data_IF_266289921405
#
_entry.id   IF_266289921405
#
_cell.length_a   1.000
_cell.length_b   1.000
_cell.length_c   1.000
_cell.angle_alpha   90.00
_cell.angle_beta   90.00
_cell.angle_gamma   90.00
#
_symmetry.space_group_name_H-M   'P 1'
#
loop_
_entity.id
_entity.type
_entity.pdbx_description
1 polymer ?
#
# COMPACT_ATOMS: atom_id res chain seq x y z
N UNK A 1 -8.37 -48.01 43.63
CA UNK A 1 -7.62 -47.72 43.03
C UNK A 1 -7.32 -46.13 42.94
N UNK A 2 -6.53 -45.66 43.68
CA UNK A 2 -6.13 -43.82 43.58
C UNK A 2 -4.48 -43.83 42.93
N UNK A 3 -5.11 -42.95 41.26
CA UNK A 3 -3.77 -42.43 40.86
C UNK A 3 -4.11 -42.55 39.64
N UNK A 4 -4.33 -41.31 39.29
CA UNK A 4 -4.15 -40.47 37.79
C UNK A 4 -4.09 -39.03 38.27
N UNK A 5 -3.38 -38.46 39.06
CA UNK A 5 -3.56 -36.87 38.97
C UNK A 5 -2.18 -36.17 37.82
N UNK A 6 -1.63 -36.99 37.23
CA UNK A 6 -0.17 -36.60 36.45
C UNK A 6 -1.06 -35.75 34.94
N UNK A 7 -1.66 -36.30 34.25
CA UNK A 7 -1.96 -35.92 32.82
C UNK A 7 -2.67 -34.58 32.74
N UNK A 8 -3.61 -34.13 33.74
CA UNK A 8 -4.38 -33.26 33.94
C UNK A 8 -3.32 -31.75 34.42
N UNK A 9 -2.41 -31.96 34.90
CA UNK A 9 -1.11 -30.75 35.22
C UNK A 9 -0.38 -30.71 34.04
N UNK A 10 -0.13 -31.41 33.22
CA UNK A 10 0.79 -31.19 32.52
C UNK A 10 -0.28 -30.63 30.70
N UNK A 11 -1.00 -30.88 30.81
CA UNK A 11 -1.88 -29.69 30.09
C UNK A 11 -2.21 -27.91 30.50
N UNK A 12 -1.51 -28.66 31.58
CA UNK A 12 -1.93 -26.68 32.52
C UNK A 12 -0.56 -25.77 31.95
N UNK A 13 0.16 -26.08 31.09
CA UNK A 13 1.29 -25.18 30.80
C UNK A 13 1.78 -25.18 29.55
N UNK A 14 1.32 -25.65 28.69
CA UNK A 14 0.87 -25.60 27.54
C UNK A 14 0.71 -23.85 26.89
N UNK A 15 1.45 -23.23 27.19
CA UNK A 15 1.01 -21.70 26.70
C UNK A 15 1.04 -22.05 24.86
N UNK A 16 -0.04 -21.29 24.81
CA UNK A 16 -1.58 -20.95 23.84
C UNK A 16 -0.68 -21.09 22.55
N UNK A 17 -0.55 -21.94 21.13
CA UNK A 17 0.00 -21.76 20.23
C UNK A 17 -0.11 -20.24 19.63
N UNK A 18 1.36 -19.73 18.92
CA UNK A 18 1.59 -17.85 18.74
C UNK A 18 0.26 -18.17 17.41
N UNK A 19 0.09 -19.43 16.95
CA UNK A 19 -0.91 -19.25 15.64
C UNK A 19 -2.56 -18.86 16.04
N UNK A 20 -2.31 -18.99 17.28
CA UNK A 20 -4.10 -18.67 17.88
C UNK A 20 -4.29 -17.10 18.08
N UNK A 21 -3.13 -16.38 17.88
CA UNK A 21 -3.22 -15.07 18.32
C UNK A 21 -3.55 -14.10 17.03
N UNK A 22 -4.49 -13.16 16.98
CA UNK A 22 -4.86 -12.93 15.69
C UNK A 22 -4.15 -11.31 15.56
N UNK A 23 -3.66 -11.50 16.48
CA UNK A 23 -2.37 -10.30 16.28
C UNK A 23 -1.16 -10.75 15.27
N UNK A 24 -0.52 -11.91 15.27
CA UNK A 24 0.48 -12.62 14.64
C UNK A 24 -0.50 -12.49 13.25
N UNK A 25 -1.29 -12.88 12.75
CA UNK A 25 -1.92 -12.63 11.66
C UNK A 25 -2.15 -11.17 10.74
N UNK A 26 -2.31 -10.29 11.85
CA UNK A 26 -2.13 -9.06 11.16
C UNK A 26 -0.50 -8.42 11.09
N UNK A 27 0.22 -9.08 11.57
CA UNK A 27 1.42 -8.54 11.69
C UNK A 27 2.38 -9.01 10.56
N UNK A 28 1.60 -10.65 9.95
CA UNK A 28 2.39 -11.07 8.89
C UNK A 28 1.30 -10.78 7.25
N UNK A 29 -0.11 -10.32 7.26
CA UNK A 29 -0.05 -10.42 6.00
C UNK A 29 0.06 -8.45 6.19
N UNK A 30 0.37 -7.74 6.86
CA UNK A 30 0.71 -6.55 6.36
C UNK A 30 2.02 -6.07 6.22
N UNK A 31 2.89 -7.26 6.69
CA UNK A 31 4.72 -7.34 6.68
C UNK A 31 4.64 -7.61 5.00
N UNK A 32 3.44 -9.10 4.79
CA UNK A 32 4.05 -9.46 3.44
C UNK A 32 2.92 -8.20 2.52
N UNK A 33 2.18 -7.69 2.93
CA UNK A 33 1.49 -6.51 1.76
C UNK A 33 2.61 -5.56 1.77
N UNK A 34 3.33 -5.15 2.99
CA UNK A 34 4.20 -3.41 2.92
C UNK A 34 5.25 -4.06 1.75
N UNK A 35 5.93 -5.21 1.77
CA UNK A 35 6.97 -6.04 1.28
C UNK A 35 6.84 -5.67 -0.57
N UNK A 36 5.58 -6.72 -0.49
CA UNK A 36 4.85 -6.19 -2.17
C UNK A 36 4.79 -4.96 -2.50
N UNK A 37 4.17 -4.30 -1.80
CA UNK A 37 3.95 -2.74 -2.05
C UNK A 37 5.19 -2.08 -2.19
N UNK A 38 6.05 -2.16 -1.71
CA UNK A 38 7.35 -1.47 -1.83
C UNK A 38 8.85 -2.18 -2.81
N UNK A 39 8.49 -3.65 -3.05
CA UNK A 39 8.48 -4.19 -4.00
C UNK A 39 8.29 -3.67 -5.70
N UNK A 40 6.81 -2.95 -5.45
CA UNK A 40 6.09 -3.20 -7.11
C UNK A 40 6.36 -1.16 -7.10
N UNK A 41 6.55 -0.60 -6.47
CA UNK A 41 6.06 0.88 -5.69
C UNK A 41 7.19 1.13 -7.03
N UNK A 42 8.50 0.94 -7.07
CA UNK A 42 9.22 1.87 -8.60
C UNK A 42 9.18 1.05 -9.75
N UNK A 43 8.27 0.00 -9.91
CA UNK A 43 7.53 -0.69 -11.34
C UNK A 43 6.37 -0.05 -11.73
N UNK A 44 5.64 0.59 -10.73
CA UNK A 44 4.38 0.92 -10.83
C UNK A 44 4.36 2.67 -11.21
N UNK A 45 5.06 3.53 -10.81
CA UNK A 45 5.36 4.74 -11.14
C UNK A 45 5.39 5.22 -12.47
N UNK A 46 6.63 4.41 -13.17
CA UNK A 46 6.77 4.62 -14.49
C UNK A 46 5.37 4.62 -15.37
N UNK A 47 4.61 2.89 -14.95
CA UNK A 47 3.37 3.32 -16.04
C UNK A 47 2.27 4.17 -15.30
N UNK A 48 1.91 4.58 -14.19
CA UNK A 48 1.11 5.38 -14.00
C UNK A 48 1.08 6.85 -14.19
N UNK A 49 2.52 7.37 -14.15
CA UNK A 49 2.93 8.25 -14.80
C UNK A 49 2.36 8.73 -16.47
N UNK A 50 2.48 7.33 -17.37
CA UNK A 50 2.14 7.39 -18.85
C UNK A 50 0.91 7.11 -19.08
N UNK A 51 0.51 6.57 -18.42
CA UNK A 51 -1.42 6.18 -18.26
C UNK A 51 -2.24 8.39 -17.87
N UNK A 52 -1.32 8.65 -16.52
CA UNK A 52 -2.18 10.29 -16.12
C UNK A 52 -1.54 11.10 -17.28
N UNK A 53 -0.37 10.95 -17.89
CA UNK A 53 -0.03 11.92 -19.00
C UNK A 53 -1.27 11.46 -20.14
N UNK A 54 -1.20 10.48 -20.54
CA UNK A 54 -2.51 10.58 -21.73
C UNK A 54 -3.81 11.10 -20.84
N UNK A 55 -4.15 10.97 -19.60
CA UNK A 55 -5.61 11.41 -19.72
C UNK A 55 -5.35 12.89 -19.20
N UNK A 56 -4.80 13.00 -18.59
CA UNK A 56 -4.50 15.25 -18.83
C UNK A 56 -4.47 15.22 -19.90
N UNK A 57 -3.66 14.70 -21.01
CA UNK A 57 -3.62 15.31 -22.23
C UNK A 57 -4.90 15.61 -22.66
N UNK A 58 -5.81 14.60 -22.81
CA UNK A 58 -7.32 14.85 -22.95
C UNK A 58 -7.87 15.35 -22.27
N UNK A 59 -7.68 15.67 -21.00
CA UNK A 59 -8.72 16.28 -20.09
C UNK A 59 -8.32 18.07 -20.25
N UNK A 60 -6.88 18.42 -20.85
CA UNK A 60 -6.10 19.50 -21.08
C UNK A 60 -7.38 20.23 -21.87
N UNK A 61 -7.48 19.31 -23.43
CA UNK A 61 -8.18 19.48 -24.33
C UNK A 61 -9.24 19.54 -24.29
N UNK A 62 -10.11 19.07 -23.56
CA UNK A 62 -11.64 18.95 -23.06
C UNK A 62 -11.59 20.02 -22.10
N UNK A 63 -10.66 20.61 -20.95
CA UNK A 63 -11.51 21.36 -20.18
C UNK A 63 -11.04 23.09 -21.13
N UNK A 64 -10.96 23.04 -22.09
CA UNK A 64 -10.10 24.47 -23.10
C UNK A 64 -9.35 25.07 -22.71
N UNK A 65 -8.16 24.56 -21.69
CA UNK A 65 -6.90 24.47 -20.66
C UNK A 65 -6.07 24.62 -21.72
N UNK A 66 -5.94 23.41 -22.81
CA UNK A 66 -5.05 23.47 -24.03
C UNK A 66 -6.06 24.45 -25.54
N UNK A 67 -5.60 25.87 -25.82
CA UNK A 67 -6.45 26.32 -27.00
C UNK A 67 -5.12 25.37 -28.00
N UNK A 68 -5.71 24.70 -29.11
CA UNK A 68 -5.10 24.36 -30.03
C UNK A 68 -5.06 25.09 -31.00
N UNK A 69 -4.47 26.17 -31.39
CA UNK A 69 -3.93 27.13 -32.39
C UNK A 69 -3.94 26.40 -33.68
N UNK A 70 -4.63 26.07 -34.72
CA UNK A 70 -4.29 25.83 -35.88
C UNK A 70 -3.66 26.49 -37.00
N UNK A 71 -2.78 27.38 -37.21
CA UNK A 71 -2.18 28.29 -37.77
C UNK A 71 -2.32 28.10 -39.27
N UNK A 72 -3.14 26.99 -39.76
CA UNK A 72 -3.25 27.15 -41.13
C UNK A 72 -2.11 26.68 -42.07
N UNK A 73 -1.05 26.63 -41.66
CA UNK A 73 0.52 25.15 -42.01
C UNK A 73 0.17 24.20 -41.89
N UNK A 74 -0.77 23.34 -40.74
CA UNK A 74 -0.63 21.95 -40.68
C UNK A 74 -0.30 21.78 -39.44
N UNK A 75 0.43 22.66 -38.64
CA UNK A 75 1.24 22.37 -36.99
C UNK A 75 0.19 23.03 -36.34
N UNK A 76 -0.15 21.88 -35.70
CA UNK A 76 -0.89 22.14 -34.36
C UNK A 76 0.25 22.55 -32.77
N UNK A 77 0.60 23.98 -32.67
CA UNK A 77 0.71 24.33 -31.54
C UNK A 77 -0.07 24.10 -30.44
N UNK A 78 0.74 23.46 -28.91
CA UNK A 78 0.01 23.98 -27.76
C UNK A 78 0.41 25.00 -27.32
N UNK A 79 -0.54 26.48 -26.77
CA UNK A 79 -0.42 27.24 -26.09
C UNK A 79 -0.82 27.03 -24.35
N UNK A 80 0.44 26.58 -24.07
CA UNK A 80 0.07 26.77 -21.81
C UNK A 80 1.09 25.55 -21.47
N UNK A 81 1.55 25.77 -20.24
CA UNK A 81 2.45 24.72 -19.55
C UNK A 81 1.26 23.68 -19.06
N UNK A 82 1.25 22.88 -19.08
CA UNK A 82 0.61 21.75 -18.46
C UNK A 82 1.08 21.17 -17.57
N UNK A 83 1.15 20.72 -16.49
CA UNK A 83 1.02 20.22 -15.00
C UNK A 83 1.37 19.29 -15.02
N UNK A 84 1.94 17.98 -15.59
CA UNK A 84 1.78 16.79 -16.25
C UNK A 84 2.18 16.02 -14.85
N UNK A 85 1.64 14.60 -14.34
CA UNK A 85 2.17 13.86 -13.16
C UNK A 85 3.49 13.83 -13.74
N UNK A 86 4.22 13.55 -13.01
CA UNK A 86 5.67 12.90 -13.39
C UNK A 86 6.02 11.44 -12.50
N UNK A 87 6.82 10.54 -13.10
CA UNK A 87 7.01 9.99 -12.06
C UNK A 87 7.06 9.69 -10.72
N UNK A 88 7.80 11.06 -10.55
CA UNK A 88 7.83 11.15 -8.92
C UNK A 88 7.45 11.71 -8.47
N UNK A 89 6.10 12.48 -8.86
CA UNK A 89 4.63 12.66 -8.04
C UNK A 89 3.53 12.05 -9.12
N UNK A 90 3.08 11.45 -8.87
CA UNK A 90 1.87 10.64 -9.06
C UNK A 90 0.77 11.56 -8.71
N UNK A 91 -0.40 11.45 -9.29
CA UNK A 91 -1.89 12.40 -8.56
C UNK A 91 -2.42 11.70 -7.62
N UNK A 92 -2.64 9.80 -7.52
CA UNK A 92 -2.73 9.06 -6.79
C UNK A 92 -1.61 8.42 -6.52
N UNK A 93 -0.91 9.04 -4.76
CA UNK A 93 0.12 8.39 -4.58
C UNK A 93 0.12 7.50 -3.76
N UNK A 94 1.06 6.11 -3.62
CA UNK A 94 0.36 5.37 -3.03
C UNK A 94 1.44 5.42 -1.45
N UNK A 95 1.76 6.33 -0.70
CA UNK A 95 2.29 6.68 0.37
C UNK A 95 0.75 6.56 1.43
N UNK A 96 -0.45 6.32 1.60
CA UNK A 96 -1.13 6.55 2.32
C UNK A 96 -2.04 5.22 2.87
N UNK A 97 -1.23 4.32 1.63
CA UNK A 97 -0.91 2.87 1.93
C UNK A 97 -0.30 2.48 2.69
N UNK A 98 0.42 2.35 2.19
CA UNK A 98 2.02 2.50 3.06
C UNK A 98 2.00 2.78 4.60
N UNK A 99 1.56 3.82 4.64
CA UNK A 99 1.40 4.30 6.16
C UNK A 99 0.47 3.53 6.91
N UNK A 100 -0.84 3.70 6.27
CA UNK A 100 -1.83 2.03 6.85
C UNK A 100 -1.19 1.17 7.42
N UNK A 101 -0.70 0.21 6.29
CA UNK A 101 0.00 -1.03 6.74
C UNK A 101 0.99 -0.83 7.46
N UNK A 102 1.52 0.09 7.49
CA UNK A 102 2.94 0.18 8.42
C UNK A 102 2.15 0.69 10.11
N UNK A 103 1.32 1.56 10.15
CA UNK A 103 0.56 1.42 11.19
C UNK A 103 0.12 0.15 11.74
N UNK A 104 -0.77 -0.55 11.00
CA UNK A 104 -1.87 -2.02 11.54
C UNK A 104 -0.15 -2.71 11.92
N UNK A 105 1.15 -3.02 10.99
CA UNK A 105 1.65 -3.77 11.14
C UNK A 105 2.52 -3.86 12.69
N UNK A 106 2.87 -2.55 13.18
CA UNK A 106 3.50 -2.01 13.80
C UNK A 106 2.40 -2.39 15.43
N UNK A 107 1.40 -1.51 15.74
CA UNK A 107 0.21 -1.81 16.22
C UNK A 107 0.19 -3.34 16.56
N UNK A 108 -0.36 -3.98 15.31
CA UNK A 108 -0.35 -5.69 15.95
C UNK A 108 0.91 -5.97 16.27
N UNK A 109 1.72 -6.18 16.06
CA UNK A 109 3.58 -6.77 16.62
C UNK A 109 3.57 -6.44 18.10
N UNK A 110 3.21 -5.08 18.48
CA UNK A 110 2.94 -4.12 19.61
C UNK A 110 1.98 -4.80 20.94
N UNK A 111 0.84 -5.24 19.83
CA UNK A 111 -0.21 -6.32 20.88
C UNK A 111 0.45 -7.11 21.24
N UNK A 112 0.52 -8.12 19.72
CA UNK A 112 1.33 -9.63 19.60
C UNK A 112 2.45 -9.75 21.13
N UNK A 113 3.52 -8.53 20.75
CA UNK A 113 4.54 -8.91 22.36
C UNK A 113 3.72 -8.87 23.49
N UNK A 114 2.96 -7.83 23.53
CA UNK A 114 1.98 -7.25 24.91
C UNK A 114 1.40 -8.80 25.70
N UNK A 115 0.66 -9.08 24.48
CA UNK A 115 0.12 -10.69 24.70
C UNK A 115 1.36 -11.85 25.06
N UNK A 116 1.99 -12.06 24.72
CA UNK A 116 3.28 -12.68 25.35
C UNK A 116 4.03 -12.85 26.56
N UNK A 117 4.38 -11.45 26.69
CA UNK A 117 4.96 -10.95 27.78
C UNK A 117 4.48 -10.94 28.95
N UNK A 118 2.51 -10.55 28.71
CA UNK A 118 1.79 -10.55 30.14
C UNK A 118 1.59 -12.00 30.39
#
# INVERSE_FOLDING_TARGET
MPGQPREDENRRQAKAPITDSPWLWFALFTAVGLAALLATGGKFGKRQANIENKYQARSAIASGTLEIQDDGSGEKRVVGTPNYSTPDKPLIPLWPLEILLGVIFVGSTAMLIRERVR
#
